data_IF_413283596058
#
_entry.id   IF_413283596058
#
_cell.length_a   1.000
_cell.length_b   1.000
_cell.length_c   1.000
_cell.angle_alpha   90.00
_cell.angle_beta   90.00
_cell.angle_gamma   90.00
#
_symmetry.space_group_name_H-M   'P 1'
#
loop_
_entity.id
_entity.type
_entity.pdbx_description
1 polymer ?
#
# COMPACT_ATOMS: atom_id res chain seq x y z
N UNK A 1 17.25 39.51 -45.61
CA UNK A 1 18.38 38.82 -44.53
C UNK A 1 18.01 37.85 -43.70
N UNK A 2 17.86 36.59 -43.51
CA UNK A 2 17.37 35.57 -42.56
C UNK A 2 18.58 35.24 -41.73
N UNK A 3 18.63 35.55 -40.47
CA UNK A 3 19.69 35.10 -39.45
C UNK A 3 19.37 34.12 -38.39
N UNK A 4 19.41 32.59 -38.97
CA UNK A 4 18.84 31.43 -37.87
C UNK A 4 19.93 31.62 -37.22
N UNK A 5 18.89 31.53 -35.65
CA UNK A 5 19.97 31.56 -34.85
C UNK A 5 20.24 29.55 -34.56
N UNK A 6 21.22 29.35 -34.53
CA UNK A 6 21.50 27.50 -34.16
C UNK A 6 21.74 27.31 -32.80
N UNK A 7 20.11 26.82 -32.46
CA UNK A 7 20.00 25.75 -31.05
C UNK A 7 21.15 24.87 -30.98
N UNK A 8 21.84 25.14 -30.02
CA UNK A 8 23.03 24.15 -29.26
C UNK A 8 22.37 23.17 -29.05
N UNK A 9 22.95 21.92 -29.18
CA UNK A 9 22.65 21.16 -28.79
C UNK A 9 23.13 20.91 -27.31
N UNK A 10 22.16 19.54 -25.94
CA UNK A 10 22.01 19.71 -24.94
C UNK A 10 23.77 19.18 -24.68
N UNK A 11 24.45 19.78 -23.55
CA UNK A 11 25.25 19.26 -23.17
C UNK A 11 25.50 18.09 -22.36
N UNK A 12 25.94 17.09 -22.92
CA UNK A 12 25.75 15.59 -22.22
C UNK A 12 26.75 15.45 -20.98
N UNK A 13 27.11 16.38 -20.17
CA UNK A 13 27.71 16.74 -18.72
C UNK A 13 27.03 17.14 -17.84
N UNK A 14 25.12 17.27 -18.47
CA UNK A 14 25.03 17.90 -17.11
C UNK A 14 23.85 16.36 -16.38
N UNK A 15 24.20 15.41 -17.03
CA UNK A 15 23.54 13.79 -16.67
C UNK A 15 23.72 13.27 -15.12
N UNK A 16 25.17 13.82 -15.28
CA UNK A 16 25.43 12.60 -13.77
C UNK A 16 25.20 13.76 -12.88
N UNK A 17 25.17 15.05 -13.25
CA UNK A 17 25.04 16.15 -11.80
C UNK A 17 23.35 16.16 -11.26
N UNK A 18 22.49 15.67 -12.89
CA UNK A 18 21.06 15.68 -12.63
C UNK A 18 20.52 14.31 -11.41
N UNK A 19 21.33 13.46 -12.03
CA UNK A 19 21.64 12.16 -10.95
C UNK A 19 21.36 12.02 -9.30
N UNK A 20 22.60 12.98 -9.01
CA UNK A 20 22.95 13.05 -7.45
C UNK A 20 22.16 14.23 -7.12
N UNK A 21 21.76 15.06 -7.99
CA UNK A 21 20.58 15.94 -7.24
C UNK A 21 19.33 15.56 -7.00
N UNK A 22 18.49 14.23 -7.55
CA UNK A 22 17.55 13.71 -7.46
C UNK A 22 17.71 12.90 -6.18
N UNK A 23 19.14 12.21 -6.04
CA UNK A 23 19.06 11.53 -4.76
C UNK A 23 18.87 12.15 -3.23
N UNK A 24 19.26 13.92 -3.51
CA UNK A 24 19.11 14.54 -2.36
C UNK A 24 17.34 15.32 -2.03
N UNK A 25 16.85 15.02 -3.01
CA UNK A 25 15.17 15.18 -3.26
C UNK A 25 14.34 14.89 -1.97
N UNK A 26 14.24 13.28 -1.61
CA UNK A 26 13.56 12.67 -0.37
C UNK A 26 14.45 13.50 1.20
N UNK A 27 15.27 13.50 1.08
CA UNK A 27 16.16 14.60 2.62
C UNK A 27 15.82 16.10 2.53
N UNK A 28 15.05 16.78 1.41
CA UNK A 28 15.40 18.34 1.37
C UNK A 28 13.39 18.12 1.22
N UNK A 29 12.78 17.02 1.03
CA UNK A 29 11.28 17.19 1.25
C UNK A 29 11.11 17.54 2.71
N UNK A 30 11.56 16.00 3.02
CA UNK A 30 11.40 15.66 4.57
C UNK A 30 11.82 17.32 5.71
N UNK A 31 12.90 17.63 4.95
CA UNK A 31 13.11 19.06 6.12
C UNK A 31 12.33 19.88 5.39
N UNK A 32 11.55 20.23 4.51
CA UNK A 32 10.45 20.95 4.10
C UNK A 32 9.10 21.20 4.94
N UNK A 33 8.99 19.80 5.10
CA UNK A 33 8.03 19.08 5.70
C UNK A 33 7.61 19.80 7.14
N UNK A 34 8.82 19.03 7.97
CA UNK A 34 9.42 19.91 9.29
C UNK A 34 8.84 21.05 9.27
N UNK A 35 9.52 22.13 8.58
CA UNK A 35 9.42 23.51 8.77
C UNK A 35 8.32 24.39 8.41
N UNK A 36 7.24 23.28 7.56
CA UNK A 36 5.75 23.75 7.38
C UNK A 36 4.49 23.02 7.95
N UNK A 37 4.43 23.12 9.24
CA UNK A 37 3.35 22.35 10.04
C UNK A 37 2.12 22.84 9.51
N UNK A 38 1.74 23.29 8.20
CA UNK A 38 0.37 23.88 7.50
C UNK A 38 0.25 22.31 6.55
N UNK A 39 1.19 21.51 6.44
CA UNK A 39 1.44 20.50 5.15
C UNK A 39 0.99 19.28 5.74
N UNK A 40 0.62 19.16 7.18
CA UNK A 40 0.82 18.30 8.68
C UNK A 40 -0.18 16.95 7.96
N UNK A 41 -1.36 18.25 8.02
CA UNK A 41 -2.84 17.16 7.84
C UNK A 41 -2.86 16.68 6.83
N UNK A 42 -2.27 17.16 5.50
CA UNK A 42 -2.01 16.28 3.92
C UNK A 42 -1.54 15.01 4.55
N UNK A 43 -1.02 14.73 5.04
CA UNK A 43 0.20 13.71 5.73
C UNK A 43 -0.35 12.63 6.56
N UNK A 44 -1.01 13.47 7.98
CA UNK A 44 -1.61 12.97 9.35
C UNK A 44 -2.70 11.80 8.49
N UNK A 45 -3.62 12.99 7.96
CA UNK A 45 -5.13 12.22 7.59
C UNK A 45 -5.56 11.28 7.24
N UNK A 46 -4.91 10.48 5.98
CA UNK A 46 -4.28 9.62 5.57
C UNK A 46 -4.03 8.35 6.12
N UNK A 47 -3.23 8.76 6.92
CA UNK A 47 -2.36 7.59 7.88
C UNK A 47 -2.84 7.29 8.61
N UNK A 48 -4.00 8.54 9.56
CA UNK A 48 -5.06 7.78 10.56
C UNK A 48 -6.42 7.06 9.81
N UNK A 49 -6.45 7.46 8.59
CA UNK A 49 -7.83 6.82 7.89
C UNK A 49 -7.11 4.90 8.05
N UNK A 50 -6.02 5.19 7.40
CA UNK A 50 -5.32 3.43 7.63
C UNK A 50 -4.97 2.85 8.30
N UNK A 51 -4.67 3.52 9.58
CA UNK A 51 -4.81 3.01 10.90
C UNK A 51 -6.34 2.13 11.03
N UNK A 52 -7.18 3.14 11.03
CA UNK A 52 -8.97 3.07 11.27
C UNK A 52 -8.99 1.82 10.32
N UNK A 53 -8.62 1.54 9.08
CA UNK A 53 -9.01 0.55 7.83
C UNK A 53 -8.48 -0.64 8.41
N UNK A 54 -7.27 -0.37 8.97
CA UNK A 54 -6.55 -1.98 9.61
C UNK A 54 -6.89 -2.05 10.68
N UNK A 55 -7.98 -1.27 11.95
CA UNK A 55 -8.26 -1.98 12.95
C UNK A 55 -9.27 -2.56 12.32
N UNK A 56 -10.51 -2.23 11.37
CA UNK A 56 -11.00 -2.72 11.13
C UNK A 56 -11.22 -4.01 10.04
N UNK A 57 -10.24 -4.09 9.49
CA UNK A 57 -9.69 -5.45 8.65
C UNK A 57 -9.13 -6.17 9.76
N UNK A 58 -8.56 -5.76 11.08
CA UNK A 58 -7.88 -6.80 12.06
C UNK A 58 -8.98 -7.03 12.64
N UNK A 59 -10.00 -6.77 13.17
CA UNK A 59 -10.96 -7.50 13.69
C UNK A 59 -12.27 -7.86 13.13
N UNK A 60 -12.26 -7.40 11.84
CA UNK A 60 -13.70 -7.98 11.06
C UNK A 60 -13.06 -9.26 10.21
N UNK A 61 -11.64 -8.88 9.45
CA UNK A 61 -11.23 -10.45 8.88
C UNK A 61 -9.92 -10.98 9.31
N UNK A 62 -8.98 -10.45 9.90
CA UNK A 62 -7.70 -11.31 10.53
C UNK A 62 -8.62 -12.27 11.62
N UNK A 63 -8.72 -11.40 13.02
CA UNK A 63 -9.04 -11.99 14.10
C UNK A 63 -9.89 -13.34 13.66
N UNK A 64 -11.48 -13.02 13.29
CA UNK A 64 -12.23 -14.22 13.03
C UNK A 64 -11.46 -15.49 11.78
N UNK A 65 -10.62 -14.60 10.76
CA UNK A 65 -9.90 -15.16 9.78
C UNK A 65 -9.24 -16.51 10.60
N UNK A 66 -8.59 -15.95 10.92
CA UNK A 66 -7.71 -16.63 12.18
C UNK A 66 -8.26 -18.22 12.51
N UNK A 67 -9.35 -17.58 13.46
CA UNK A 67 -9.95 -18.72 14.02
C UNK A 67 -10.80 -19.36 13.53
N UNK A 68 -11.14 -19.37 12.45
CA UNK A 68 -12.23 -19.82 11.63
C UNK A 68 -11.12 -21.27 10.61
N UNK A 69 -9.68 -20.64 10.81
CA UNK A 69 -8.73 -21.44 10.08
C UNK A 69 -8.46 -22.21 10.97
N UNK A 70 -8.57 -22.17 12.07
CA UNK A 70 -8.01 -23.24 13.13
C UNK A 70 -9.42 -24.45 13.52
N UNK A 71 -10.73 -24.04 13.35
CA UNK A 71 -11.88 -24.58 13.45
C UNK A 71 -11.94 -25.57 11.97
N UNK A 72 -11.57 -25.14 10.92
CA UNK A 72 -11.44 -25.60 9.48
C UNK A 72 -10.80 -26.85 9.83
N UNK A 73 -9.38 -26.63 10.24
CA UNK A 73 -8.38 -27.81 10.02
C UNK A 73 -8.49 -28.63 10.59
N UNK A 74 -8.89 -28.39 12.06
CA UNK A 74 -8.94 -29.06 13.50
C UNK A 74 -10.21 -30.04 13.15
N UNK A 75 -11.54 -29.49 12.37
CA UNK A 75 -12.29 -30.65 12.11
C UNK A 75 -11.79 -31.38 10.95
N UNK A 76 -10.95 -30.57 10.17
CA UNK A 76 -10.72 -31.93 8.68
C UNK A 76 -10.07 -32.85 9.52
N UNK A 77 -9.08 -32.48 10.39
CA UNK A 77 -7.89 -33.49 10.79
C UNK A 77 -8.39 -34.65 12.20
N UNK A 78 -9.74 -34.22 12.26
CA UNK A 78 -10.46 -35.22 13.08
C UNK A 78 -11.55 -36.04 12.52
N UNK A 79 -11.89 -35.51 11.21
CA UNK A 79 -12.28 -36.20 10.46
C UNK A 79 -11.10 -37.37 9.34
N UNK A 80 -10.13 -36.81 9.57
CA UNK A 80 -9.05 -37.46 8.72
C UNK A 80 -8.41 -38.59 9.71
N UNK A 81 -8.59 -38.45 10.74
CA UNK A 81 -8.36 -39.37 12.29
C UNK A 81 -9.44 -40.62 11.83
N UNK A 82 -10.55 -40.27 12.18
CA UNK A 82 -11.66 -41.30 11.52
C UNK A 82 -11.72 -42.08 10.52
N UNK A 83 -11.15 -41.95 9.74
CA UNK A 83 -11.01 -42.43 8.36
C UNK A 83 -9.97 -43.37 8.50
N UNK A 84 -8.71 -42.64 9.14
CA UNK A 84 -7.67 -44.10 9.19
C UNK A 84 -7.78 -44.55 10.31
N UNK A 85 -8.40 -44.26 11.41
CA UNK A 85 -8.22 -45.35 12.18
C UNK A 85 -9.12 -46.49 12.08
N UNK A 86 -10.00 -46.58 11.07
CA UNK A 86 -10.64 -47.82 10.18
C UNK A 86 -9.54 -48.36 8.86
N UNK A 87 -8.60 -47.91 8.94
CA UNK A 87 -8.00 -48.88 8.04
C UNK A 87 -7.08 -49.99 8.43
N UNK A 88 -6.99 -50.95 7.72
CA UNK A 88 -5.76 -52.05 7.54
C UNK A 88 -4.58 -51.52 8.28
N UNK A 89 -3.94 -52.43 9.08
CA UNK A 89 -2.65 -51.86 9.49
C UNK A 89 -1.71 -51.43 8.87
N UNK A 90 -1.13 -52.00 7.16
CA UNK A 90 -0.66 -51.71 6.07
C UNK A 90 -0.70 -50.41 5.84
N UNK A 91 -1.40 -50.12 5.79
CA UNK A 91 -2.06 -48.45 5.35
C UNK A 91 -1.83 -47.40 6.57
N UNK A 92 -1.26 -47.95 7.29
CA UNK A 92 -0.85 -47.31 9.06
C UNK A 92 -0.15 -45.63 8.86
N UNK A 93 1.16 -45.69 7.40
CA UNK A 93 1.92 -44.79 6.83
C UNK A 93 1.44 -43.07 6.40
N UNK A 94 -0.19 -43.59 6.23
CA UNK A 94 -0.74 -42.20 5.59
C UNK A 94 -0.68 -41.28 6.61
N UNK A 95 -1.00 -42.05 8.15
CA UNK A 95 -1.31 -41.26 9.19
C UNK A 95 -0.34 -39.79 9.15
N UNK A 96 1.42 -40.22 9.02
CA UNK A 96 2.25 -39.04 8.79
C UNK A 96 1.79 -38.08 8.05
N UNK A 97 0.94 -38.56 6.75
CA UNK A 97 0.95 -37.77 5.76
C UNK A 97 -0.12 -36.58 5.70
N UNK A 98 -1.27 -37.40 6.26
CA UNK A 98 -2.37 -36.62 7.34
C UNK A 98 -2.02 -35.44 7.90
N UNK A 99 -0.70 -35.46 9.11
CA UNK A 99 -0.68 -34.74 9.61
C UNK A 99 0.47 -33.12 8.71
N UNK A 100 1.31 -34.16 7.83
CA UNK A 100 1.94 -32.77 6.65
C UNK A 100 0.91 -32.19 6.12
N UNK A 101 -0.39 -33.04 5.40
CA UNK A 101 -1.16 -32.10 4.69
C UNK A 101 -2.14 -30.99 5.95
N UNK A 102 -2.24 -31.35 6.50
CA UNK A 102 -2.94 -30.48 7.60
C UNK A 102 -2.23 -29.02 7.54
N UNK A 103 -0.76 -29.29 8.34
CA UNK A 103 0.53 -28.56 8.09
C UNK A 103 0.03 -27.88 7.36
N UNK A 104 0.15 -28.02 5.86
CA UNK A 104 1.04 -27.75 4.51
C UNK A 104 -1.21 -26.60 4.33
N UNK A 105 -1.89 -27.37 4.75
CA UNK A 105 -3.13 -26.73 4.35
C UNK A 105 -3.49 -25.45 5.40
N UNK A 106 -3.11 -25.73 6.81
CA UNK A 106 -2.79 -24.28 7.44
C UNK A 106 -1.82 -23.43 7.04
N UNK A 107 -0.77 -23.30 6.69
CA UNK A 107 0.40 -22.67 6.08
C UNK A 107 -0.17 -21.52 4.92
N UNK A 108 -1.02 -22.87 3.87
CA UNK A 108 -1.33 -21.96 2.59
C UNK A 108 -2.56 -21.02 2.82
N UNK A 109 -3.61 -20.90 3.85
CA UNK A 109 -4.72 -20.36 4.21
C UNK A 109 -4.29 -19.35 4.84
N UNK A 110 -3.55 -19.14 6.29
CA UNK A 110 -2.79 -18.28 6.84
C UNK A 110 -2.23 -17.26 5.79
N UNK A 111 -1.38 -17.98 4.69
CA UNK A 111 -0.61 -16.85 3.67
C UNK A 111 -1.55 -16.22 3.00
N UNK A 112 -2.30 -16.70 2.24
CA UNK A 112 -4.04 -16.46 1.63
C UNK A 112 -4.24 -15.30 2.73
N UNK A 113 -4.72 -15.31 3.67
CA UNK A 113 -5.53 -14.97 4.39
C UNK A 113 -4.27 -13.26 5.02
N UNK A 114 -3.43 -13.40 4.71
CA UNK A 114 -2.29 -12.55 5.07
C UNK A 114 -1.99 -11.74 3.89
N UNK A 115 -2.16 -12.47 2.52
CA UNK A 115 -2.15 -11.93 1.18
C UNK A 115 -3.09 -10.99 0.90
N UNK A 116 -4.53 -11.39 1.30
CA UNK A 116 -5.41 -10.45 0.77
C UNK A 116 -6.06 -9.40 1.90
N UNK A 117 -5.25 -9.84 3.07
CA UNK A 117 -5.25 -8.13 4.02
C UNK A 117 -4.51 -7.28 3.75
N UNK A 118 -2.91 -7.77 3.52
CA UNK A 118 -1.80 -6.67 3.02
C UNK A 118 -2.52 -5.94 1.77
N UNK A 119 -3.48 -6.84 0.58
CA UNK A 119 -4.19 -6.48 -0.76
C UNK A 119 -4.94 -5.17 -0.34
N UNK A 120 -5.72 -5.96 0.54
CA UNK A 120 -6.73 -4.50 0.74
C UNK A 120 -6.37 -3.41 1.64
N UNK A 121 -4.85 -3.63 2.71
CA UNK A 121 -4.93 -2.46 3.02
C UNK A 121 -4.02 -1.45 1.62
N UNK A 122 -3.29 -1.73 0.88
CA UNK A 122 -2.54 -1.17 0.18
C UNK A 122 -3.28 -0.35 -1.02
N UNK A 123 -4.72 -1.16 -1.16
CA UNK A 123 -5.85 -0.70 -2.09
C UNK A 123 -6.41 -0.03 -1.68
N UNK A 124 -6.71 -0.33 -0.37
CA UNK A 124 -8.04 1.11 0.54
C UNK A 124 -6.90 2.18 0.68
N UNK A 125 -5.78 2.35 0.79
CA UNK A 125 -4.97 2.56 1.62
C UNK A 125 -4.44 3.96 0.30
N UNK A 126 -4.27 3.23 -0.68
CA UNK A 126 -4.26 4.03 -2.22
C UNK A 126 -5.39 5.34 -2.22
N UNK A 127 -6.58 4.56 -2.97
CA UNK A 127 -7.82 4.67 -3.03
C UNK A 127 -8.45 6.28 -1.82
N UNK A 128 -8.22 5.83 -0.57
CA UNK A 128 -8.21 6.95 0.64
C UNK A 128 -7.55 7.57 0.59
N UNK A 129 -6.33 7.75 0.31
CA UNK A 129 -5.35 8.82 0.61
C UNK A 129 -5.13 9.24 -0.97
N UNK A 130 -5.56 9.17 -1.85
CA UNK A 130 -5.69 10.06 -2.96
C UNK A 130 -5.77 11.19 -3.11
N UNK A 131 -7.24 11.70 -2.53
CA UNK A 131 -7.51 12.97 -2.25
C UNK A 131 -6.30 13.92 -1.85
N UNK A 132 -6.00 13.59 -0.58
CA UNK A 132 -5.08 14.17 0.21
C UNK A 132 -3.36 14.92 -0.34
N UNK A 133 -3.25 13.47 -1.09
CA UNK A 133 -2.03 13.76 -1.89
C UNK A 133 -2.14 14.52 -3.15
N UNK A 134 -3.38 15.06 -3.95
CA UNK A 134 -3.06 15.70 -5.04
C UNK A 134 -3.08 17.14 -4.27
N UNK A 135 -3.94 17.25 -3.12
CA UNK A 135 -4.13 18.44 -2.22
C UNK A 135 -2.81 19.38 -1.80
N UNK A 136 -1.92 18.51 -1.40
CA UNK A 136 -0.69 18.13 -1.02
C UNK A 136 0.17 18.27 -2.11
N UNK A 137 0.26 18.02 -2.97
CA UNK A 137 0.75 18.04 -4.38
C UNK A 137 0.55 19.81 -5.03
N UNK A 138 -0.51 19.81 -4.60
CA UNK A 138 -1.03 21.72 -5.35
C UNK A 138 -0.56 22.78 -4.02
N UNK A 139 -0.62 22.34 -2.49
CA UNK A 139 -0.18 23.30 -1.47
C UNK A 139 1.86 23.41 -1.73
N UNK A 140 2.25 22.18 -2.03
CA UNK A 140 3.79 22.13 -1.91
C UNK A 140 4.28 22.86 -2.90
N UNK A 141 3.45 22.90 -4.39
CA UNK A 141 3.90 23.35 -5.63
C UNK A 141 3.31 25.23 -5.56
N UNK A 142 2.37 25.30 -4.52
CA UNK A 142 1.84 27.30 -4.26
C UNK A 142 2.85 27.63 -3.51
N UNK A 143 3.54 26.96 -2.58
CA UNK A 143 4.69 27.35 -1.71
C UNK A 143 6.04 27.10 -2.13
N UNK A 144 6.34 26.31 -3.44
CA UNK A 144 7.80 26.71 -4.12
C UNK A 144 7.68 27.58 -5.36
N UNK A 145 6.19 27.47 -5.92
CA UNK A 145 6.02 28.85 -7.23
C UNK A 145 5.56 30.04 -6.61
N UNK A 146 4.85 30.26 -5.74
CA UNK A 146 4.09 31.27 -5.16
C UNK A 146 3.32 31.49 -5.84
N UNK A 147 2.50 30.39 -6.60
CA UNK A 147 1.27 30.86 -7.42
C UNK A 147 0.27 29.65 -7.56
N UNK A 148 -0.63 29.90 -7.53
CA UNK A 148 -1.53 28.98 -7.21
C UNK A 148 -2.02 27.88 -8.00
N UNK A 149 -1.86 26.38 -8.00
CA UNK A 149 -1.29 25.09 -8.53
C UNK A 149 -2.72 25.00 -9.50
N UNK A 150 -3.81 25.60 -9.46
CA UNK A 150 -4.63 25.36 -9.92
C UNK A 150 -5.87 26.65 -9.73
N UNK A 151 -6.12 26.99 -11.14
CA UNK A 151 -7.46 28.40 -11.41
C UNK A 151 -8.56 27.71 -10.52
N UNK A 152 -8.80 28.93 -9.49
CA UNK A 152 -10.52 28.72 -8.88
C UNK A 152 -11.49 28.37 -10.17
N UNK A 153 -12.32 27.03 -9.82
CA UNK A 153 -13.10 26.47 -10.88
C UNK A 153 -14.38 27.80 -10.66
N UNK A 154 -14.49 28.82 -10.00
CA UNK A 154 -15.23 30.04 -10.08
C UNK A 154 -14.85 31.25 -10.43
N UNK A 155 -13.57 31.29 -11.55
CA UNK A 155 -13.93 32.98 -12.16
C UNK A 155 -14.84 32.53 -13.00
N UNK A 156 -16.31 32.34 -13.05
CA UNK A 156 -17.82 32.55 -13.67
C UNK A 156 -18.57 33.99 -13.17
N UNK A 157 -17.75 34.57 -11.94
CA UNK A 157 -18.59 36.11 -11.71
C UNK A 157 -17.77 37.15 -11.84
N UNK A 158 -17.05 36.87 -13.12
CA UNK A 158 -16.39 38.43 -14.25
C UNK A 158 -17.06 38.15 -15.09
N UNK A 159 -18.34 37.85 -15.56
CA UNK A 159 -19.07 38.11 -16.74
C UNK A 159 -20.41 38.86 -16.34
N UNK A 160 -20.56 39.10 -14.98
CA UNK A 160 -21.42 40.81 -14.82
C UNK A 160 -21.49 41.27 -14.03
#
# INVERSE_FOLDING_TARGET
MNSQKSKQPPSLLHAPVGLISGFTYPFRALGLFIRTPKLWGYVIVPVVINIIVGILLYVGLLFPGLNGIEVLVSNLDNQIDTWVTNLPTWLRYLDVSAVILGWLLRVVLVTALLFVIGFLLLQFGGILGAPWYGQLSEKLEELRTGKPAVLPPNSFTSIF
#
